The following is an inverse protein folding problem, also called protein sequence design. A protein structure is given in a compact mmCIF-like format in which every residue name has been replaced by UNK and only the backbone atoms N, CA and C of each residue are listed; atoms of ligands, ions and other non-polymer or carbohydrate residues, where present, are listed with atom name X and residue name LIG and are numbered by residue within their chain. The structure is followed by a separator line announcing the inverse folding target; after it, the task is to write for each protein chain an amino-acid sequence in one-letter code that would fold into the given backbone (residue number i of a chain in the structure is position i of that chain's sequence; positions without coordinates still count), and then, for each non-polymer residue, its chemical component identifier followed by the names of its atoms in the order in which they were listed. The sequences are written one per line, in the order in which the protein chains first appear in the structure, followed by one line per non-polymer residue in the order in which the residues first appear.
data_IF_698364568243
#
_entry.id   IF_698364568243
#
_cell.length_a   1.000
_cell.length_b   1.000
_cell.length_c   1.000
_cell.angle_alpha   90.00
_cell.angle_beta   90.00
_cell.angle_gamma   90.00
#
_symmetry.space_group_name_H-M   'P 1'
#
loop_
_entity.id
_entity.type
_entity.pdbx_description
1 polymer ?
#
# COMPACT_ATOMS: atom_id res chain seq x y z
N UNK A 1 -54.30 54.91 -18.01
CA UNK A 1 -52.83 55.64 -18.24
C UNK A 1 -51.74 53.56 -18.56
N UNK A 2 -52.12 53.73 -19.85
CA UNK A 2 -50.87 54.25 -20.81
C UNK A 2 -49.52 54.69 -20.72
N UNK A 3 -48.86 53.42 -21.00
CA UNK A 3 -47.61 53.27 -21.12
C UNK A 3 -47.01 54.33 -21.69
N UNK A 4 -45.52 54.15 -21.86
CA UNK A 4 -44.49 53.95 -23.14
C UNK A 4 -43.32 52.67 -22.78
N UNK A 5 -42.97 51.96 -23.86
CA UNK A 5 -42.20 50.92 -24.26
C UNK A 5 -40.90 50.79 -24.25
N UNK A 6 -40.00 49.70 -24.40
CA UNK A 6 -38.58 49.43 -24.50
C UNK A 6 -38.32 49.94 -25.99
N UNK A 7 -36.96 50.29 -26.47
CA UNK A 7 -36.07 50.78 -27.61
C UNK A 7 -35.82 49.39 -28.17
N UNK A 8 -35.94 49.16 -29.56
CA UNK A 8 -35.22 48.34 -30.59
C UNK A 8 -34.40 48.19 -30.86
N UNK A 9 -34.12 47.17 -31.93
CA UNK A 9 -32.75 46.71 -32.88
C UNK A 9 -33.15 47.77 -34.00
N UNK A 10 -31.78 48.29 -34.41
CA UNK A 10 -31.38 48.69 -35.92
C UNK A 10 -30.32 47.93 -36.88
N UNK A 11 -31.00 47.66 -37.67
CA UNK A 11 -30.12 46.97 -38.95
C UNK A 11 -29.43 47.99 -39.80
N UNK A 12 -28.35 47.38 -40.53
CA UNK A 12 -28.06 47.51 -41.61
C UNK A 12 -27.20 48.85 -42.23
N UNK A 13 -26.26 48.93 -43.31
CA UNK A 13 -26.13 47.85 -44.41
C UNK A 13 -24.96 47.52 -45.08
N UNK A 14 -25.01 46.78 -46.27
CA UNK A 14 -23.91 46.22 -46.76
C UNK A 14 -23.16 47.39 -48.10
N UNK A 15 -22.42 47.08 -48.85
CA UNK A 15 -21.76 47.81 -50.00
C UNK A 15 -20.83 47.01 -50.18
N UNK A 16 -20.64 45.76 -50.95
CA UNK A 16 -20.87 45.98 -52.68
C UNK A 16 -18.86 45.98 -53.48
N UNK A 17 -18.59 45.09 -53.65
CA UNK A 17 -17.44 45.18 -54.87
C UNK A 17 -16.63 45.87 -55.25
N UNK A 18 -15.29 45.00 -55.11
CA UNK A 18 -14.80 44.93 -56.99
C UNK A 18 -13.34 43.85 -56.80
N UNK A 19 -13.15 43.07 -57.83
CA UNK A 19 -11.45 42.56 -58.25
C UNK A 19 -11.33 43.85 -58.60
N UNK A 20 -9.80 43.21 -58.32
CA UNK A 20 -8.73 43.27 -59.61
C UNK A 20 -7.87 42.47 -59.51
N UNK A 21 -7.12 42.23 -60.50
CA UNK A 21 -6.06 41.62 -60.27
C UNK A 21 -5.08 42.16 -60.91
N UNK A 22 -3.43 42.58 -60.48
CA UNK A 22 -1.99 42.77 -61.42
C UNK A 22 -1.30 42.58 -60.06
N UNK A 23 -0.17 41.14 -60.83
CA UNK A 23 0.94 41.67 -60.20
C UNK A 23 2.29 42.17 -61.51
N UNK A 24 3.15 42.17 -61.42
CA UNK A 24 4.38 41.86 -60.06
C UNK A 24 5.15 42.61 -60.41
N UNK A 25 6.60 42.64 -58.79
CA UNK A 25 7.79 43.09 -59.23
C UNK A 25 8.94 42.72 -57.98
N UNK A 26 9.07 42.10 -57.27
CA UNK A 26 10.70 41.84 -57.09
C UNK A 26 10.96 41.70 -55.87
N UNK A 27 11.18 41.01 -54.93
CA UNK A 27 12.66 40.66 -54.09
C UNK A 27 13.05 41.62 -53.55
N UNK A 28 13.25 41.26 -51.66
CA UNK A 28 14.49 41.27 -51.06
C UNK A 28 14.52 39.90 -50.43
N UNK A 29 15.77 39.27 -49.91
CA UNK A 29 15.97 37.79 -49.69
C UNK A 29 15.75 37.78 -48.35
N UNK A 30 15.23 36.33 -48.54
CA UNK A 30 15.17 35.80 -46.89
C UNK A 30 16.31 35.61 -46.35
N UNK A 31 16.20 35.61 -44.71
CA UNK A 31 17.29 34.56 -43.90
C UNK A 31 16.52 33.42 -43.81
N UNK A 32 17.34 32.46 -43.59
CA UNK A 32 17.59 31.04 -43.62
C UNK A 32 16.91 30.60 -42.64
N UNK A 33 16.23 29.19 -42.78
CA UNK A 33 15.77 28.79 -42.08
C UNK A 33 16.87 27.75 -41.22
N UNK A 34 16.42 27.65 -39.85
CA UNK A 34 17.06 26.68 -39.37
C UNK A 34 16.11 25.65 -38.90
N UNK A 35 16.68 24.59 -39.39
CA UNK A 35 15.57 23.02 -39.20
C UNK A 35 15.71 22.94 -37.80
N UNK A 36 14.09 22.68 -37.34
CA UNK A 36 14.22 22.17 -35.62
C UNK A 36 14.57 20.64 -36.05
N UNK A 37 15.73 20.22 -34.85
CA UNK A 37 16.54 19.24 -34.82
C UNK A 37 15.62 17.92 -34.19
N UNK A 38 15.63 16.87 -34.08
CA UNK A 38 14.59 15.79 -33.55
C UNK A 38 14.06 15.98 -32.42
N UNK A 39 12.93 16.56 -31.73
CA UNK A 39 12.72 16.36 -30.42
C UNK A 39 13.10 15.62 -29.88
N UNK A 40 13.62 15.05 -29.19
CA UNK A 40 13.60 14.24 -27.88
C UNK A 40 12.21 13.63 -27.67
N UNK A 41 11.73 12.80 -27.63
CA UNK A 41 10.26 12.50 -27.53
C UNK A 41 10.46 13.09 -25.71
N UNK A 42 9.23 13.62 -25.54
CA UNK A 42 8.77 14.14 -24.55
C UNK A 42 8.78 12.64 -23.43
N UNK A 43 9.79 12.68 -22.03
CA UNK A 43 9.59 11.95 -21.51
C UNK A 43 8.23 12.31 -21.26
N UNK A 44 7.39 11.28 -20.87
CA UNK A 44 5.38 11.46 -20.62
C UNK A 44 6.17 11.96 -18.86
N UNK A 45 5.83 12.90 -18.93
CA UNK A 45 6.13 13.71 -17.33
C UNK A 45 5.07 12.23 -16.53
N UNK A 46 5.16 11.50 -15.77
CA UNK A 46 4.26 10.68 -15.55
C UNK A 46 3.16 11.34 -14.47
N UNK A 47 2.42 11.72 -14.21
CA UNK A 47 1.38 12.21 -13.26
C UNK A 47 1.30 11.51 -12.39
N UNK A 48 1.91 12.90 -11.35
CA UNK A 48 2.16 12.42 -9.73
C UNK A 48 1.19 11.64 -9.41
N UNK A 49 0.78 10.52 -8.76
CA UNK A 49 0.20 9.70 -8.57
C UNK A 49 -0.88 10.75 -6.75
N UNK A 50 -1.96 10.17 -6.93
CA UNK A 50 -2.87 10.80 -6.15
C UNK A 50 -3.52 10.03 -5.31
N UNK A 51 -3.86 10.43 -3.87
CA UNK A 51 -5.06 10.22 -2.93
C UNK A 51 -6.28 11.37 -3.22
N UNK A 52 -6.94 11.06 -3.81
CA UNK A 52 -8.33 11.67 -3.85
C UNK A 52 -9.03 11.98 -2.73
N UNK A 53 -9.65 12.74 -1.91
CA UNK A 53 -10.08 12.97 -1.12
C UNK A 53 -11.10 13.67 -1.45
N UNK A 54 -12.51 13.72 -1.01
CA UNK A 54 -13.76 14.60 -0.34
C UNK A 54 -14.72 14.03 0.47
N UNK A 55 -15.72 14.57 0.83
CA UNK A 55 -16.43 14.89 2.04
C UNK A 55 -17.87 15.70 1.51
N UNK A 56 -19.39 14.60 2.17
CA UNK A 56 -20.25 15.41 2.14
C UNK A 56 -20.49 16.01 3.75
N UNK A 57 -19.52 16.36 3.95
CA UNK A 57 -20.33 17.04 6.12
C UNK A 57 -19.97 18.23 4.95
N UNK A 58 -20.65 19.94 5.83
CA UNK A 58 -20.58 20.67 5.89
C UNK A 58 -19.56 21.03 6.49
N UNK A 59 -20.14 20.36 7.79
CA UNK A 59 -18.76 20.99 9.06
C UNK A 59 -17.03 20.01 9.22
N UNK A 60 -17.04 19.40 7.79
CA UNK A 60 -15.68 18.65 7.93
C UNK A 60 -15.34 18.85 6.51
N UNK A 61 -14.49 19.80 6.04
CA UNK A 61 -14.18 20.05 4.82
C UNK A 61 -13.00 18.64 4.37
N UNK A 62 -12.68 18.55 3.33
CA UNK A 62 -11.77 17.69 3.30
C UNK A 62 -10.23 17.82 3.55
N UNK A 63 -10.09 19.05 3.48
CA UNK A 63 -9.17 19.76 3.91
C UNK A 63 -8.18 19.41 5.24
N UNK A 64 -9.27 19.38 6.33
CA UNK A 64 -9.29 18.99 7.95
C UNK A 64 -8.86 17.33 7.78
N UNK A 65 -8.89 16.33 6.72
CA UNK A 65 -8.45 15.50 6.89
C UNK A 65 -7.22 15.51 6.07
N UNK A 66 -6.62 16.00 5.28
CA UNK A 66 -5.04 16.48 4.84
C UNK A 66 -4.45 16.96 6.45
N UNK A 67 -4.57 17.97 6.74
CA UNK A 67 -4.35 18.18 8.36
C UNK A 67 -3.73 17.09 9.00
N UNK A 68 -5.08 16.08 9.58
CA UNK A 68 -4.60 15.14 9.72
C UNK A 68 -3.51 14.31 9.74
N UNK A 69 -3.71 13.99 8.31
CA UNK A 69 -2.89 13.29 7.37
C UNK A 69 -1.09 13.22 7.69
N UNK A 70 -1.06 14.59 7.60
CA UNK A 70 0.10 15.64 7.29
C UNK A 70 0.72 15.65 8.86
N UNK A 71 -0.36 15.78 9.62
CA UNK A 71 0.06 16.24 11.14
C UNK A 71 0.48 17.70 10.84
N UNK A 72 -0.27 18.84 10.21
CA UNK A 72 0.23 19.88 10.32
C UNK A 72 -1.16 20.69 10.56
N UNK A 73 -0.84 21.76 11.38
CA UNK A 73 -2.44 22.89 11.74
C UNK A 73 -2.58 23.55 10.82
N UNK A 74 -1.81 24.25 10.02
CA UNK A 74 -2.08 24.94 8.56
C UNK A 74 -2.00 24.24 7.67
N UNK A 75 -2.76 24.41 6.69
CA UNK A 75 -1.98 23.63 5.14
C UNK A 75 -1.20 24.13 4.48
N UNK A 76 -0.45 23.54 3.84
CA UNK A 76 0.71 24.33 2.92
C UNK A 76 0.26 24.50 1.75
N UNK A 77 0.68 25.36 1.07
CA UNK A 77 0.84 25.90 -0.12
C UNK A 77 0.13 24.59 -1.40
N UNK A 78 -1.10 25.11 -1.63
CA UNK A 78 -1.95 24.34 -2.40
C UNK A 78 -1.82 24.76 -4.11
N UNK A 79 -1.90 23.63 -4.94
CA UNK A 79 -1.55 23.53 -6.70
C UNK A 79 -2.85 23.46 -6.69
N UNK A 80 -3.86 24.96 -7.61
CA UNK A 80 -5.21 24.87 -8.04
C UNK A 80 -5.38 24.71 -8.90
N UNK A 81 -6.14 24.59 -9.49
CA UNK A 81 -6.37 23.76 -10.89
C UNK A 81 -7.81 24.57 -11.54
N UNK A 82 -8.07 25.11 -12.87
CA UNK A 82 -9.01 25.78 -13.26
C UNK A 82 -10.24 24.70 -12.57
N UNK A 83 -10.13 23.61 -12.78
CA UNK A 83 -11.29 22.68 -12.09
C UNK A 83 -11.64 22.82 -10.37
N UNK A 84 -11.19 23.63 -9.93
CA UNK A 84 -11.56 23.90 -8.46
C UNK A 84 -10.85 22.53 -7.76
N UNK A 85 -10.16 21.63 -8.00
CA UNK A 85 -9.30 20.94 -7.07
C UNK A 85 -7.86 21.51 -6.89
N UNK A 86 -7.39 21.06 -5.60
CA UNK A 86 -6.90 21.10 -4.44
C UNK A 86 -5.85 20.38 -4.17
N UNK A 87 -4.47 20.18 -4.49
CA UNK A 87 -3.52 19.29 -4.62
C UNK A 87 -2.35 19.72 -3.44
N UNK A 88 -2.55 18.89 -2.20
CA UNK A 88 -1.36 18.92 -1.52
C UNK A 88 -0.08 18.15 -1.64
N UNK A 89 0.82 18.73 -1.54
CA UNK A 89 2.13 17.78 -1.91
C UNK A 89 2.50 16.88 -0.81
N UNK A 90 2.45 15.28 -0.69
CA UNK A 90 3.00 14.78 0.84
C UNK A 90 3.93 13.86 -0.14
N UNK A 91 5.05 13.53 0.75
CA UNK A 91 5.93 12.09 0.86
C UNK A 91 5.56 11.34 1.45
N UNK A 92 5.17 9.76 1.49
CA UNK A 92 5.81 9.12 2.07
C UNK A 92 6.97 8.12 1.94
N UNK A 93 7.69 8.38 2.94
CA UNK A 93 9.03 8.17 3.20
C UNK A 93 8.64 7.14 4.90
N UNK A 94 9.12 6.23 4.29
CA UNK A 94 9.06 4.69 5.57
C UNK A 94 10.48 4.16 5.21
N UNK A 95 10.53 2.95 6.22
CA UNK A 95 11.58 2.55 6.32
C UNK A 95 12.12 1.66 4.64
N UNK A 96 10.90 1.51 4.10
CA UNK A 96 11.55 0.69 2.88
C UNK A 96 11.49 0.99 1.43
N UNK A 97 10.79 2.36 1.75
CA UNK A 97 10.72 2.87 0.29
C UNK A 97 9.88 4.85 0.92
N UNK A 98 10.62 5.35 -0.47
CA UNK A 98 9.96 6.74 -0.59
C UNK A 98 8.54 6.97 -2.04
N UNK A 99 7.89 7.59 -1.66
CA UNK A 99 7.26 8.22 -3.01
C UNK A 99 6.48 9.37 -2.30
N UNK A 100 6.39 10.26 -3.46
CA UNK A 100 5.73 11.61 -3.75
C UNK A 100 4.31 11.24 -4.35
N UNK A 101 3.25 12.25 -3.30
CA UNK A 101 2.04 11.69 -3.77
C UNK A 101 1.57 13.02 -3.93
N UNK A 102 0.13 12.78 -4.30
CA UNK A 102 -0.98 14.33 -3.90
C UNK A 102 -1.55 13.94 -2.82
N UNK A 103 -2.25 15.07 -1.95
CA UNK A 103 -3.28 14.63 -1.89
C UNK A 103 -4.93 15.63 -2.17
N UNK A 104 -5.71 14.53 -3.32
CA UNK A 104 -6.14 16.29 -4.07
C UNK A 104 -7.34 16.05 -3.44
N UNK A 105 -8.23 17.60 -3.45
CA UNK A 105 -9.10 17.36 -2.54
C UNK A 105 -10.23 18.15 -3.11
N UNK A 106 -11.59 17.42 -3.75
CA UNK A 106 -12.37 17.77 -4.30
C UNK A 106 -13.79 18.30 -3.66
N UNK A 107 -14.76 19.04 -4.21
CA UNK A 107 -15.97 18.92 -3.35
C UNK A 107 -16.90 18.36 -4.13
N UNK A 108 -16.68 17.85 -5.24
CA UNK A 108 -18.06 16.78 -5.86
C UNK A 108 -17.43 16.44 -7.18
N UNK A 109 -17.91 14.93 -7.98
CA UNK A 109 -17.36 14.51 -9.10
C UNK A 109 -17.18 15.55 -10.40
N UNK A 110 -17.86 16.86 -10.15
CA UNK A 110 -17.59 17.72 -11.28
C UNK A 110 -16.23 18.32 -11.55
N UNK A 111 -15.51 18.28 -9.95
CA UNK A 111 -14.08 18.89 -10.40
C UNK A 111 -13.18 18.03 -10.67
N UNK A 112 -13.43 16.27 -11.06
CA UNK A 112 -12.68 15.20 -11.21
C UNK A 112 -12.15 15.49 -13.18
N UNK A 113 -10.91 16.40 -13.07
CA UNK A 113 -10.98 15.94 -14.39
C UNK A 113 -10.43 14.46 -15.30
N UNK A 114 -9.66 14.67 -16.28
CA UNK A 114 -9.51 13.16 -17.05
C UNK A 114 -7.30 13.12 -16.44
N UNK A 115 -7.20 14.02 -16.46
CA UNK A 115 -5.73 14.11 -15.27
C UNK A 115 -5.33 13.74 -14.01
N UNK A 116 -6.59 14.35 -13.62
CA UNK A 116 -7.16 13.58 -12.06
C UNK A 116 -7.24 12.06 -11.62
N UNK A 117 -8.46 11.54 -12.99
CA UNK A 117 -8.55 10.28 -12.96
C UNK A 117 -7.91 9.50 -13.32
N UNK A 118 -6.45 9.83 -14.34
CA UNK A 118 -5.22 8.99 -14.76
C UNK A 118 -4.44 8.79 -13.61
N UNK A 119 -4.32 10.10 -12.58
CA UNK A 119 -3.91 10.00 -11.11
C UNK A 119 -3.98 9.23 -10.21
N UNK A 120 -5.50 8.81 -9.92
CA UNK A 120 -6.39 8.49 -9.20
C UNK A 120 -5.94 6.85 -8.37
N UNK A 121 -5.26 6.53 -7.08
CA UNK A 121 -4.63 5.40 -6.75
C UNK A 121 -5.38 5.06 -5.04
N UNK A 122 -5.41 5.97 -4.29
CA UNK A 122 -6.35 6.17 -3.25
C UNK A 122 -7.44 6.83 -3.22
N UNK A 123 -8.63 6.24 -2.90
CA UNK A 123 -10.53 7.25 -2.82
C UNK A 123 -10.21 6.99 -1.42
N UNK A 124 -10.62 8.76 -0.26
CA UNK A 124 -11.15 8.89 0.93
C UNK A 124 -12.42 9.34 0.56
N UNK A 125 -13.19 8.87 1.19
CA UNK A 125 -14.11 9.61 1.30
C UNK A 125 -15.11 9.38 3.04
N UNK A 126 -15.26 10.92 3.30
CA UNK A 126 -16.14 11.04 4.74
C UNK A 126 -17.47 11.35 4.05
N UNK A 127 -17.81 10.42 5.23
CA UNK A 127 -19.52 10.76 5.52
C UNK A 127 -19.56 11.17 6.48
N UNK A 128 -21.06 12.06 6.73
CA UNK A 128 -21.77 12.45 8.36
C UNK A 128 -22.45 11.08 8.43
N UNK A 129 -22.39 10.13 9.58
CA UNK A 129 -22.75 8.96 10.15
C UNK A 129 -24.22 9.56 10.70
N UNK A 130 -24.44 10.58 10.86
CA UNK A 130 -25.28 11.13 11.76
C UNK A 130 -26.23 11.20 10.91
N UNK A 131 -26.16 11.60 9.82
CA UNK A 131 -27.17 11.49 9.07
C UNK A 131 -27.64 10.44 7.99
N UNK A 132 -28.49 9.96 8.06
CA UNK A 132 -29.21 8.77 7.39
C UNK A 132 -29.02 8.45 5.80
N UNK A 133 -29.07 9.61 5.31
CA UNK A 133 -28.46 9.54 3.86
C UNK A 133 -27.48 9.72 3.53
N UNK A 134 -26.31 9.69 4.53
CA UNK A 134 -24.73 9.95 4.65
C UNK A 134 -24.29 9.22 3.22
N UNK A 135 -24.65 8.04 3.42
CA UNK A 135 -24.35 7.13 2.07
C UNK A 135 -24.24 7.21 0.86
N UNK A 136 -26.25 7.94 1.05
CA UNK A 136 -26.59 7.98 -0.30
C UNK A 136 -25.24 8.92 -1.89
N UNK A 137 -24.96 10.07 -0.69
CA UNK A 137 -23.86 10.94 -1.40
C UNK A 137 -22.40 10.17 -2.17
N UNK A 138 -21.96 9.48 -1.79
CA UNK A 138 -21.13 8.44 -1.89
C UNK A 138 -21.66 8.05 -3.39
N UNK A 139 -22.97 7.27 -3.87
CA UNK A 139 -23.46 6.72 -4.99
C UNK A 139 -22.87 7.04 -6.26
N UNK A 140 -22.69 8.59 -6.80
CA UNK A 140 -22.36 9.31 -8.08
C UNK A 140 -20.54 8.98 -8.33
N UNK A 141 -19.85 8.33 -6.80
CA UNK A 141 -18.42 8.21 -6.95
C UNK A 141 -18.47 6.78 -7.48
N UNK A 142 -19.65 6.04 -7.12
CA UNK A 142 -19.55 4.41 -7.29
C UNK A 142 -18.76 3.93 -8.73
N UNK A 143 -20.06 5.13 -9.81
CA UNK A 143 -19.40 4.68 -10.99
C UNK A 143 -18.06 5.12 -11.77
N UNK A 144 -17.57 5.82 -11.01
CA UNK A 144 -16.65 6.57 -11.18
C UNK A 144 -15.30 5.69 -10.70
N UNK A 145 -15.56 5.03 -9.67
CA UNK A 145 -14.34 3.84 -9.04
C UNK A 145 -14.55 3.05 -9.75
N UNK A 146 -15.51 2.61 -10.08
CA UNK A 146 -15.29 1.34 -11.09
C UNK A 146 -14.55 1.04 -12.48
N UNK A 147 -14.14 2.46 -12.59
CA UNK A 147 -13.23 2.73 -13.72
C UNK A 147 -11.42 3.39 -13.44
N UNK A 148 -11.40 3.51 -12.43
CA UNK A 148 -10.04 4.23 -11.59
C UNK A 148 -9.09 2.61 -11.01
N UNK A 149 -10.34 1.57 -10.04
CA UNK A 149 -9.52 0.98 -9.53
C UNK A 149 -8.89 1.40 -8.47
N UNK A 150 -8.92 2.10 -7.77
CA UNK A 150 -8.09 2.75 -6.35
C UNK A 150 -8.08 1.35 -5.93
N UNK A 151 -6.46 1.05 -5.39
CA UNK A 151 -5.63 0.38 -4.81
C UNK A 151 -6.21 0.42 -3.18
N UNK A 152 -6.37 1.43 -2.79
CA UNK A 152 -6.49 1.73 -1.40
C UNK A 152 -8.48 2.64 -1.45
N UNK A 153 -9.45 1.89 -0.82
CA UNK A 153 -10.41 2.77 -0.62
C UNK A 153 -11.02 2.66 0.68
N UNK A 154 -11.12 4.14 1.48
CA UNK A 154 -11.37 4.03 3.55
C UNK A 154 -12.99 5.04 3.17
N UNK A 155 -13.65 4.86 4.12
CA UNK A 155 -14.41 5.43 4.05
C UNK A 155 -14.83 5.68 5.30
N UNK A 156 -14.83 7.26 5.66
CA UNK A 156 -14.26 8.24 6.49
C UNK A 156 -15.41 8.63 7.90
N UNK A 157 -15.30 8.45 8.72
CA UNK A 157 -16.42 9.00 9.60
C UNK A 157 -15.96 9.49 10.65
N UNK A 158 -16.28 10.16 11.48
CA UNK A 158 -15.90 10.84 13.12
C UNK A 158 -16.24 9.53 13.81
N UNK A 159 -17.16 9.34 14.05
CA UNK A 159 -18.18 8.32 15.01
C UNK A 159 -19.09 7.27 14.14
N UNK A 160 -19.22 6.13 14.38
CA UNK A 160 -21.00 5.92 14.09
C UNK A 160 -21.48 6.23 14.57
N UNK A 161 -22.76 6.79 13.99
CA UNK A 161 -24.43 6.81 14.89
C UNK A 161 -25.20 6.01 14.91
N UNK A 162 -25.63 5.31 16.06
CA UNK A 162 -27.32 4.68 16.17
C UNK A 162 -28.01 5.69 15.26
N UNK A 163 -27.79 6.54 15.84
CA UNK A 163 -29.35 7.73 15.01
C UNK A 163 -29.31 7.44 13.92
N UNK A 164 -28.44 7.75 13.09
CA UNK A 164 -28.25 7.81 11.44
C UNK A 164 -27.85 6.34 10.99
N UNK A 165 -26.37 6.05 10.65
CA UNK A 165 -25.99 5.29 10.52
C UNK A 165 -25.17 4.55 11.22
N UNK A 166 -25.57 3.23 11.58
CA UNK A 166 -25.36 2.38 12.76
C UNK A 166 -23.70 1.44 12.07
N UNK A 167 -23.06 1.13 12.91
CA UNK A 167 -21.80 0.52 12.77
C UNK A 167 -21.73 -0.65 11.49
N UNK A 168 -23.07 -1.72 11.86
CA UNK A 168 -23.24 -2.95 10.89
C UNK A 168 -23.68 -2.15 9.66
N UNK A 169 -24.45 -0.77 9.26
CA UNK A 169 -25.05 -0.68 8.51
C UNK A 169 -23.75 0.05 7.16
N UNK A 170 -23.04 0.76 7.56
CA UNK A 170 -21.58 1.29 7.81
C UNK A 170 -20.40 0.18 7.08
N UNK A 171 -20.53 -0.97 7.81
CA UNK A 171 -19.39 -1.77 7.60
C UNK A 171 -20.04 -2.87 6.43
N UNK A 172 -21.33 -3.59 6.76
CA UNK A 172 -22.01 -4.21 5.30
C UNK A 172 -22.13 -3.40 4.09
N UNK A 173 -22.21 -2.13 4.47
CA UNK A 173 -21.89 -0.85 3.24
C UNK A 173 -20.47 -1.32 2.52
N UNK A 174 -19.59 -1.13 3.23
CA UNK A 174 -18.50 -1.12 2.92
C UNK A 174 -17.33 -2.73 2.63
N UNK A 175 -17.96 -3.49 2.70
CA UNK A 175 -18.00 -4.90 2.53
C UNK A 175 -18.13 -5.30 0.80
N UNK A 176 -19.65 -4.51 0.70
CA UNK A 176 -20.17 -4.76 -0.34
C UNK A 176 -19.62 -4.03 -1.85
N UNK A 177 -18.94 -2.87 -1.14
CA UNK A 177 -18.13 -1.63 -2.28
C UNK A 177 -17.03 -1.76 -1.98
N UNK A 178 -16.07 -3.06 -1.55
CA UNK A 178 -15.22 -2.96 -1.26
C UNK A 178 -14.07 -1.73 -0.38
N UNK A 179 -15.13 -0.78 0.13
CA UNK A 179 -14.21 0.10 1.13
C UNK A 179 -14.01 -0.39 2.74
N UNK A 180 -13.04 0.04 3.08
CA UNK A 180 -12.41 -0.15 4.53
C UNK A 180 -13.40 0.64 5.81
N UNK A 181 -13.93 0.85 6.50
CA UNK A 181 -14.48 2.01 7.49
C UNK A 181 -13.28 1.68 8.78
N UNK A 182 -13.24 3.33 8.73
CA UNK A 182 -12.56 4.28 9.25
C UNK A 182 -13.13 5.32 10.14
N UNK A 183 -13.45 5.03 11.63
CA UNK A 183 -13.89 5.89 12.71
C UNK A 183 -12.45 6.91 13.15
N UNK A 184 -12.49 8.12 12.88
CA UNK A 184 -11.48 9.18 13.27
C UNK A 184 -11.43 9.10 14.89
N UNK A 185 -12.66 8.91 16.09
CA UNK A 185 -12.64 8.47 17.23
C UNK A 185 -13.63 7.85 17.50
N UNK A 186 -13.34 6.73 17.24
CA UNK A 186 -14.12 5.32 17.82
C UNK A 186 -14.78 5.65 19.10
N UNK A 187 -15.46 4.98 19.61
CA UNK A 187 -15.95 4.76 21.21
C UNK A 187 -15.39 3.59 21.91
N UNK A 188 -15.61 2.57 21.05
CA UNK A 188 -14.70 1.60 21.90
C UNK A 188 -13.52 1.47 20.55
N UNK A 189 -12.52 1.61 21.81
CA UNK A 189 -10.86 1.29 21.25
C UNK A 189 -10.42 0.03 21.58
N UNK A 190 -9.62 -0.73 20.52
CA UNK A 190 -8.92 -1.97 20.57
C UNK A 190 -8.61 -1.69 22.32
N UNK A 191 -8.55 -3.46 22.77
CA UNK A 191 -8.14 -3.69 23.77
C UNK A 191 -6.77 -3.64 23.54
N UNK A 192 -6.21 -2.83 24.57
CA UNK A 192 -4.55 -2.42 24.12
C UNK A 192 -3.79 -3.77 25.10
N UNK A 193 -4.39 -4.74 26.20
CA UNK A 193 -3.87 -5.84 26.21
C UNK A 193 -3.63 -6.89 25.23
N UNK A 194 -4.44 -6.31 23.71
CA UNK A 194 -4.25 -7.50 22.78
C UNK A 194 -2.70 -7.52 22.48
N UNK A 195 -2.02 -8.52 21.50
CA UNK A 195 -0.91 -8.58 21.44
C UNK A 195 -0.49 -7.58 19.94
N UNK A 196 -1.71 -7.55 19.36
CA UNK A 196 -1.45 -6.99 17.69
C UNK A 196 -2.92 -5.91 17.97
N UNK A 197 -3.01 -4.74 18.53
CA UNK A 197 -4.15 -3.59 18.51
C UNK A 197 -4.21 -3.36 17.35
N UNK A 198 -5.77 -3.57 17.31
CA UNK A 198 -5.50 -2.69 15.34
C UNK A 198 -5.78 -1.14 15.55
N UNK A 199 -5.36 -0.73 14.60
CA UNK A 199 -4.93 0.97 14.67
C UNK A 199 -6.46 1.68 14.09
N UNK A 200 -6.77 2.57 14.92
CA UNK A 200 -7.78 3.43 14.31
C UNK A 200 -7.45 4.89 13.80
N UNK A 201 -8.52 5.29 13.31
CA UNK A 201 -8.15 6.61 13.07
C UNK A 201 -7.25 7.18 11.91
N UNK A 202 -6.62 8.04 12.23
CA UNK A 202 -5.74 9.05 10.98
C UNK A 202 -4.48 7.67 11.02
N UNK A 203 -4.29 7.57 11.99
CA UNK A 203 -2.67 6.09 12.26
C UNK A 203 -3.06 5.05 11.20
N UNK A 204 -4.72 4.65 11.22
CA UNK A 204 -5.20 3.62 10.08
C UNK A 204 -4.84 3.98 8.62
N UNK A 205 -5.45 5.03 8.68
CA UNK A 205 -5.40 6.20 7.02
C UNK A 205 -3.95 6.00 6.85
N UNK A 206 -3.20 6.46 7.74
CA UNK A 206 -1.26 6.38 6.71
C UNK A 206 -0.94 5.12 6.79
N UNK A 207 -1.25 4.36 7.40
CA UNK A 207 -0.95 2.92 7.29
C UNK A 207 -1.33 1.91 5.95
N UNK A 208 -2.43 2.89 6.28
CA UNK A 208 -3.30 1.75 4.73
C UNK A 208 -2.43 2.57 3.23
N UNK A 209 -2.20 4.27 3.20
CA UNK A 209 -1.63 4.85 2.52
C UNK A 209 0.13 4.14 2.43
N UNK A 210 0.60 3.94 3.23
CA UNK A 210 2.06 3.25 3.37
C UNK A 210 1.80 2.09 2.72
N UNK A 211 1.10 1.09 2.81
CA UNK A 211 0.59 -0.18 2.31
C UNK A 211 0.60 -0.04 0.99
N UNK A 212 -0.15 0.99 0.28
CA UNK A 212 -0.15 0.99 -0.99
C UNK A 212 1.20 0.85 -1.89
N UNK A 213 0.83 0.00 -3.33
CA UNK A 213 1.86 0.02 -4.13
C UNK A 213 1.82 1.50 -4.95
N UNK A 214 2.36 2.12 -4.91
CA UNK A 214 2.31 3.69 -5.56
C UNK A 214 2.77 3.60 -6.80
N UNK A 215 2.92 4.01 -8.13
CA UNK A 215 3.47 4.01 -8.97
C UNK A 215 4.89 4.74 -9.48
N UNK A 216 5.14 5.60 -8.42
CA UNK A 216 6.80 6.21 -8.43
C UNK A 216 7.24 5.87 -6.69
N UNK A 217 7.24 4.59 -6.72
CA UNK A 217 7.64 4.08 -5.27
C UNK A 217 9.46 4.08 -5.66
N UNK A 218 10.33 4.73 -4.73
CA UNK A 218 11.47 4.23 -4.85
C UNK A 218 11.83 3.51 -3.88
N UNK A 219 12.37 2.41 -4.17
CA UNK A 219 12.90 1.68 -3.12
C UNK A 219 14.29 2.45 -2.10
N UNK A 220 14.19 2.10 -1.21
CA UNK A 220 15.97 2.63 -0.12
C UNK A 220 16.51 1.02 0.03
N UNK A 221 17.40 1.46 -0.89
CA UNK A 221 18.54 0.37 -1.38
C UNK A 221 19.66 0.50 0.20
N UNK A 222 18.95 -0.55 0.99
CA UNK A 222 20.06 -0.40 2.17
C UNK A 222 20.89 -2.00 1.19
N UNK A 223 22.14 -1.43 0.54
CA UNK A 223 23.46 -2.60 0.90
C UNK A 223 23.08 -3.43 2.30
N UNK A 224 22.98 -4.64 2.15
CA UNK A 224 23.05 -5.18 3.70
C UNK A 224 21.84 -5.27 4.24
N UNK A 225 20.63 -6.01 3.96
CA UNK A 225 19.59 -6.98 4.98
C UNK A 225 19.19 -7.68 4.48
N UNK A 226 19.78 -8.82 4.20
CA UNK A 226 19.43 -10.02 4.12
C UNK A 226 17.85 -10.47 3.85
N UNK A 227 16.97 -10.06 2.73
CA UNK A 227 15.53 -10.40 3.00
C UNK A 227 15.55 -10.06 0.93
N UNK A 228 15.80 -11.63 0.32
CA UNK A 228 15.74 -11.86 -1.45
C UNK A 228 14.57 -12.00 -1.92
N UNK A 229 13.28 -11.87 -0.75
CA UNK A 229 11.73 -11.52 -1.57
C UNK A 229 10.95 -10.57 -1.84
N UNK A 230 11.71 -9.04 -2.33
CA UNK A 230 11.49 -7.76 -2.68
C UNK A 230 10.96 -7.79 -4.03
N UNK A 231 12.51 -7.85 -4.49
CA UNK A 231 12.64 -8.43 -6.08
C UNK A 231 11.22 -8.94 -6.84
N UNK A 232 10.60 -9.91 -6.44
CA UNK A 232 9.50 -11.01 -6.86
C UNK A 232 8.49 -10.49 -6.75
N UNK A 233 7.76 -8.89 -5.67
CA UNK A 233 6.57 -8.82 -5.98
C UNK A 233 6.42 -7.44 -6.54
N UNK A 234 7.24 -6.62 -7.36
CA UNK A 234 7.25 -5.85 -7.96
C UNK A 234 7.60 -5.66 -9.57
N UNK A 235 7.57 -6.71 -10.11
CA UNK A 235 8.26 -7.32 -11.37
C UNK A 235 7.85 -8.42 -12.20
N UNK A 236 6.31 -8.61 -12.32
CA UNK A 236 5.59 -9.08 -13.21
C UNK A 236 4.99 -8.49 -14.27
N UNK A 237 5.69 -7.54 -15.31
CA UNK A 237 5.22 -6.75 -16.31
C UNK A 237 6.59 -5.99 -17.12
N UNK A 238 7.57 -7.09 -17.51
CA UNK A 238 8.02 -7.19 -18.65
C UNK A 238 7.66 -8.37 -19.95
N UNK A 239 6.76 -7.67 -20.23
CA UNK A 239 6.83 -8.24 -22.00
C UNK A 239 8.08 -7.94 -22.65
N UNK A 240 8.72 -8.53 -23.15
CA UNK A 240 8.88 -8.87 -24.61
C UNK A 240 10.23 -10.11 -24.64
N UNK A 241 9.16 -10.82 -25.95
CA UNK A 241 9.95 -12.09 -26.26
C UNK A 241 11.26 -11.70 -27.11
N UNK A 242 11.89 -12.14 -27.27
CA UNK A 242 12.24 -12.80 -28.47
C UNK A 242 13.65 -14.18 -28.39
N UNK A 243 13.54 -15.39 -29.04
CA UNK A 243 14.28 -16.23 -29.02
C UNK A 243 15.54 -15.88 -29.22
N UNK A 244 16.85 -17.10 -28.38
CA UNK A 244 17.32 -17.85 -29.52
C UNK A 244 18.20 -18.98 -28.10
N UNK A 245 18.13 -19.74 -28.72
CA UNK A 245 18.94 -21.13 -27.79
C UNK A 245 20.50 -20.74 -28.25
N UNK A 246 20.67 -21.31 -26.59
CA UNK A 246 22.14 -22.46 -27.11
C UNK A 246 22.11 -23.10 -25.04
N UNK A 247 22.14 -24.28 -25.26
CA UNK A 247 22.25 -25.00 -23.74
C UNK A 247 23.68 -25.55 -23.95
N UNK A 248 24.42 -26.59 -23.44
CA UNK A 248 25.32 -26.13 -22.50
C UNK A 248 26.89 -27.09 -22.53
N UNK A 249 28.17 -26.24 -22.24
CA UNK A 249 28.83 -26.67 -21.96
C UNK A 249 29.82 -26.76 -20.35
N UNK A 250 29.89 -27.86 -20.43
CA UNK A 250 30.30 -28.87 -19.36
C UNK A 250 32.12 -28.40 -18.99
N UNK A 251 32.40 -28.47 -17.23
CA UNK A 251 34.05 -28.55 -17.04
C UNK A 251 34.13 -28.09 -16.02
N UNK A 252 34.92 -28.64 -14.49
CA UNK A 252 35.30 -29.48 -14.56
C UNK A 252 35.51 -29.72 -12.86
N UNK A 253 35.85 -30.48 -11.97
CA UNK A 253 36.59 -30.55 -10.35
C UNK A 253 38.03 -31.11 -10.95
N UNK A 254 39.02 -30.17 -10.16
CA UNK A 254 39.50 -31.14 -9.17
C UNK A 254 39.38 -31.89 -7.95
N UNK A 255 40.25 -33.33 -7.69
CA UNK A 255 40.40 -33.59 -6.40
C UNK A 255 41.49 -32.89 -5.36
N UNK A 256 40.89 -33.63 -4.53
CA UNK A 256 41.89 -34.05 -3.17
C UNK A 256 43.46 -33.89 -2.51
N UNK A 257 43.18 -33.76 -1.68
CA UNK A 257 44.67 -34.34 -0.97
C UNK A 257 44.26 -34.57 0.74
N UNK A 258 44.13 -35.44 0.74
CA UNK A 258 44.53 -36.21 1.92
C UNK A 258 44.69 -35.94 3.56
N UNK A 259 43.79 -36.66 4.12
CA UNK A 259 43.99 -37.71 5.59
C UNK A 259 44.99 -37.73 6.66
N UNK A 260 44.54 -37.79 7.62
CA UNK A 260 44.93 -38.54 9.08
C UNK A 260 43.81 -38.52 9.85
N UNK A 261 42.96 -39.44 10.68
CA UNK A 261 43.97 -40.30 11.19
C UNK A 261 43.50 -40.30 12.77
N UNK A 262 43.06 -40.50 13.36
CA UNK A 262 42.63 -41.15 14.72
C UNK A 262 43.25 -40.43 16.31
N UNK A 263 42.35 -40.60 16.97
CA UNK A 263 42.06 -41.25 18.62
C UNK A 263 42.28 -40.72 20.12
N UNK A 264 41.50 -41.39 21.09
CA UNK A 264 42.02 -41.21 22.05
C UNK A 264 41.03 -39.66 22.97
N UNK A 265 40.50 -40.24 24.21
CA UNK A 265 39.70 -39.03 24.92
C UNK A 265 40.48 -38.91 26.47
N UNK A 266 39.51 -37.95 27.17
CA UNK A 266 39.92 -38.24 28.67
C UNK A 266 38.85 -36.66 28.91
N UNK A 267 37.94 -37.52 29.76
CA UNK A 267 37.06 -36.15 30.94
C UNK A 267 37.78 -35.38 31.87
N UNK A 268 36.52 -34.33 31.79
CA UNK A 268 36.57 -33.49 33.19
C UNK A 268 35.37 -33.30 32.98
N UNK A 269 34.41 -33.14 34.13
CA UNK A 269 33.50 -32.86 34.23
C UNK A 269 33.21 -31.58 34.86
N UNK A 270 31.81 -30.87 35.57
CA UNK A 270 30.94 -30.48 34.91
C UNK A 270 30.80 -28.64 35.70
N UNK A 271 30.38 -27.77 35.33
CA UNK A 271 29.79 -26.93 35.71
C UNK A 271 28.36 -26.79 36.07
N UNK A 272 27.57 -27.13 36.66
CA UNK A 272 26.27 -27.27 37.67
C UNK A 272 26.22 -25.46 37.40
N UNK A 273 24.42 -25.41 37.15
CA UNK A 273 23.90 -24.24 37.74
C UNK A 273 23.59 -23.19 36.77
N UNK A 274 21.82 -23.71 36.59
CA UNK A 274 20.79 -22.92 36.92
C UNK A 274 19.57 -23.91 36.94
N UNK A 275 18.77 -24.00 37.87
CA UNK A 275 18.20 -25.04 37.99
C UNK A 275 16.80 -24.11 37.63
N UNK A 276 15.49 -25.29 37.09
CA UNK A 276 14.21 -25.37 36.91
C UNK A 276 13.49 -24.71 36.32
N UNK A 277 13.28 -24.71 34.80
CA UNK A 277 11.87 -24.72 34.16
C UNK A 277 10.81 -25.66 34.52
N UNK A 278 9.41 -25.10 34.88
CA UNK A 278 8.64 -26.30 35.45
C UNK A 278 8.50 -26.97 33.96
N UNK A 279 7.96 -28.43 33.76
CA UNK A 279 7.20 -28.84 32.74
C UNK A 279 7.39 -28.30 31.33
N UNK A 280 8.52 -28.45 30.86
CA UNK A 280 8.87 -28.90 29.23
C UNK A 280 7.60 -30.08 28.74
N UNK A 281 5.94 -29.30 28.32
CA UNK A 281 5.59 -30.30 27.55
C UNK A 281 6.15 -31.56 26.68
N UNK A 282 6.23 -32.58 27.24
CA UNK A 282 7.57 -33.80 26.30
C UNK A 282 6.87 -33.90 24.84
N UNK A 283 5.20 -33.80 24.44
CA UNK A 283 4.76 -33.81 23.20
C UNK A 283 5.07 -32.92 22.70
N UNK A 284 5.36 -31.73 23.13
CA UNK A 284 5.69 -30.20 22.21
C UNK A 284 7.02 -30.58 21.66
N UNK A 285 8.51 -30.87 22.54
CA UNK A 285 9.36 -30.87 21.82
C UNK A 285 9.74 -32.19 21.08
N UNK A 286 8.59 -33.69 21.01
CA UNK A 286 8.77 -33.92 20.24
C UNK A 286 8.06 -34.12 18.48
N UNK A 287 6.90 -33.29 18.66
CA UNK A 287 6.31 -32.52 17.78
C UNK A 287 7.23 -30.93 16.78
N UNK A 288 8.00 -30.47 17.60
CA UNK A 288 9.00 -29.85 16.99
C UNK A 288 10.15 -30.24 16.36
N UNK A 289 10.63 -31.05 16.91
CA UNK A 289 11.44 -32.51 16.20
C UNK A 289 11.37 -33.05 15.21
N UNK A 290 9.84 -33.60 14.94
CA UNK A 290 9.29 -33.80 13.88
C UNK A 290 8.97 -32.54 12.84
N UNK A 291 9.42 -31.54 13.09
CA UNK A 291 8.63 -30.41 12.15
C UNK A 291 10.00 -29.70 11.88
N UNK A 292 11.11 -30.22 12.29
CA UNK A 292 12.43 -29.92 11.91
C UNK A 292 13.22 -30.90 10.78
N UNK A 293 13.13 -32.16 11.31
CA UNK A 293 13.08 -33.27 10.46
C UNK A 293 12.40 -33.10 9.23
N UNK A 294 11.36 -33.01 9.38
CA UNK A 294 10.21 -32.60 7.68
C UNK A 294 11.08 -31.70 7.22
N UNK A 295 11.69 -30.58 7.41
CA UNK A 295 11.87 -29.36 7.01
C UNK A 295 13.52 -29.53 6.50
N UNK A 296 14.16 -30.80 6.94
CA UNK A 296 16.19 -30.75 6.71
C UNK A 296 15.98 -31.89 5.40
N UNK A 297 15.08 -32.63 4.85
CA UNK A 297 15.03 -33.76 3.77
C UNK A 297 14.88 -32.83 2.23
N UNK A 298 15.46 -33.02 1.26
CA UNK A 298 15.54 -33.04 0.22
C UNK A 298 13.87 -33.12 -0.16
N UNK A 299 13.60 -32.01 -1.03
CA UNK A 299 12.00 -31.36 -1.22
C UNK A 299 11.15 -32.68 -1.74
N UNK A 300 10.62 -33.73 -1.03
CA UNK A 300 9.57 -34.47 -1.67
C UNK A 300 7.96 -33.58 -1.17
N UNK A 301 7.19 -34.22 -2.04
CA UNK A 301 5.87 -33.73 -1.87
C UNK A 301 5.18 -34.40 -0.63
N UNK A 302 5.23 -35.49 -0.30
CA UNK A 302 4.28 -36.23 0.74
C UNK A 302 5.43 -35.54 2.38
N UNK A 303 6.52 -35.27 2.06
CA UNK A 303 7.26 -34.57 3.26
C UNK A 303 6.57 -33.05 3.48
N UNK A 304 6.16 -32.02 2.21
CA UNK A 304 5.37 -31.08 2.52
C UNK A 304 3.62 -31.43 2.91
N UNK A 305 3.02 -32.33 2.90
CA UNK A 305 1.93 -32.04 3.11
C UNK A 305 1.69 -33.29 4.56
N UNK A 306 2.70 -33.72 4.82
CA UNK A 306 2.94 -33.84 6.35
C UNK A 306 3.37 -33.13 7.29
N UNK A 307 4.06 -31.57 6.76
CA UNK A 307 4.44 -30.49 7.48
C UNK A 307 3.15 -29.89 7.81
N UNK A 308 2.44 -29.72 6.66
CA UNK A 308 1.41 -29.21 6.73
C UNK A 308 -0.11 -29.81 7.99
N UNK A 309 0.28 -30.69 7.46
CA UNK A 309 -0.91 -31.70 8.55
C UNK A 309 -0.46 -31.54 10.25
N UNK A 310 0.70 -31.65 10.01
CA UNK A 310 1.54 -31.39 12.09
C UNK A 310 1.13 -29.96 12.22
N UNK A 311 1.59 -29.07 11.40
CA UNK A 311 1.25 -27.45 11.62
C UNK A 311 -0.01 -27.47 11.68
N UNK A 312 -1.18 -28.04 11.33
CA UNK A 312 -2.66 -28.22 11.32
C UNK A 312 -2.61 -28.76 12.94
N UNK A 313 -2.29 -29.80 13.02
CA UNK A 313 -2.27 -30.75 14.67
C UNK A 313 -1.61 -29.43 15.42
N UNK A 314 -0.66 -28.94 15.58
CA UNK A 314 -0.23 -27.94 16.47
C UNK A 314 -1.22 -26.71 16.81
N UNK A 315 -1.43 -26.30 15.72
CA UNK A 315 -2.72 -24.90 15.91
C UNK A 315 -4.23 -25.49 16.85
N UNK A 316 -4.29 -26.79 16.52
CA UNK A 316 -5.68 -27.20 17.29
C UNK A 316 -5.23 -27.38 18.69
N UNK A 317 -3.91 -28.13 18.60
CA UNK A 317 -3.83 -27.74 20.10
C UNK A 317 -3.59 -26.56 20.63
N UNK A 318 -2.81 -25.74 20.10
CA UNK A 318 -2.69 -24.22 20.60
C UNK A 318 -4.30 -23.81 20.99
N UNK A 319 -5.26 -24.11 20.34
CA UNK A 319 -6.61 -23.30 20.28
C UNK A 319 -7.20 -23.74 21.50
N UNK A 320 -6.79 -25.02 22.22
CA UNK A 320 -7.58 -25.59 22.99
C UNK A 320 -7.03 -25.04 24.54
N UNK A 321 -5.89 -24.46 24.61
CA UNK A 321 -5.03 -23.89 25.57
C UNK A 321 -5.20 -22.15 26.08
N UNK A 322 -5.08 -22.02 26.99
CA UNK A 322 -5.59 -20.64 27.75
C UNK A 322 -4.63 -19.50 27.36
N UNK A 323 -4.83 -17.97 27.48
CA UNK A 323 -4.19 -17.15 26.78
C UNK A 323 -2.78 -17.19 26.70
N UNK A 324 -2.02 -17.11 27.77
CA UNK A 324 -0.78 -17.26 28.42
C UNK A 324 0.09 -18.31 27.61
N UNK A 325 -0.63 -19.50 27.89
CA UNK A 325 -0.03 -20.79 27.53
C UNK A 325 0.05 -20.80 26.11
N UNK A 326 -0.98 -20.09 25.22
CA UNK A 326 -1.16 -20.32 24.00
C UNK A 326 0.12 -19.63 23.20
N UNK A 327 0.28 -17.94 24.20
CA UNK A 327 1.64 -17.22 23.64
C UNK A 327 2.73 -17.81 23.74
N UNK A 328 3.22 -18.77 24.67
CA UNK A 328 4.14 -19.51 24.95
C UNK A 328 4.95 -20.92 24.03
N UNK A 329 3.30 -21.61 23.62
CA UNK A 329 3.36 -22.55 22.86
C UNK A 329 3.44 -21.63 21.21
N UNK A 330 3.01 -20.49 20.91
CA UNK A 330 2.92 -20.65 19.70
C UNK A 330 4.89 -19.42 19.22
N UNK A 331 5.18 -18.97 20.62
CA UNK A 331 6.80 -18.30 20.28
C UNK A 331 7.88 -19.95 20.37
N UNK A 332 7.48 -20.81 20.97
CA UNK A 332 7.90 -22.33 20.74
C UNK A 332 8.26 -22.85 19.67
N UNK A 333 7.26 -22.88 19.05
CA UNK A 333 6.65 -23.49 17.59
C UNK A 333 7.34 -22.71 16.34
N UNK A 334 7.06 -20.83 16.84
CA UNK A 334 7.65 -19.93 15.60
C UNK A 334 9.64 -20.44 15.57
N UNK A 335 10.03 -20.26 16.82
CA UNK A 335 11.36 -20.11 17.19
C UNK A 335 12.02 -21.49 16.35
N UNK A 336 11.02 -22.43 16.60
CA UNK A 336 11.33 -24.18 15.98
C UNK A 336 11.59 -24.11 14.57
N UNK A 337 10.37 -23.68 13.97
CA UNK A 337 10.10 -23.21 12.43
C UNK A 337 11.30 -22.70 11.60
N UNK A 338 11.64 -21.19 12.55
CA UNK A 338 12.87 -20.47 11.89
C UNK A 338 14.08 -20.69 12.22
N UNK A 339 14.27 -21.53 13.10
CA UNK A 339 15.37 -22.63 13.07
C UNK A 339 16.17 -23.98 12.15
N UNK A 340 14.87 -23.95 11.81
CA UNK A 340 14.15 -25.41 10.69
C UNK A 340 14.54 -25.30 9.59
N UNK A 341 14.24 -23.37 8.96
CA UNK A 341 14.95 -22.71 7.84
C UNK A 341 15.85 -22.69 7.54
N UNK A 342 16.77 -22.74 8.10
CA UNK A 342 18.19 -22.16 8.37
C UNK A 342 18.23 -20.63 9.06
N UNK A 343 17.12 -19.50 9.67
CA UNK A 343 17.19 -19.15 10.64
C UNK A 343 18.36 -18.83 11.00
N UNK A 344 18.99 -18.11 11.39
CA UNK A 344 20.60 -18.04 12.34
C UNK A 344 19.83 -17.94 13.66
N UNK A 345 20.27 -18.47 15.04
CA UNK A 345 20.09 -18.28 15.81
C UNK A 345 20.25 -17.41 16.82
N UNK A 346 20.97 -16.13 16.41
CA UNK A 346 21.69 -14.94 16.79
C UNK A 346 20.22 -13.87 15.90
N UNK A 347 19.49 -14.59 15.58
CA UNK A 347 18.23 -13.43 14.98
C UNK A 347 16.52 -13.43 16.14
N UNK A 348 17.32 -14.41 16.70
CA UNK A 348 16.07 -14.62 17.90
C UNK A 348 16.18 -15.03 19.20
N UNK A 349 17.88 -14.99 19.56
CA UNK A 349 18.02 -14.51 20.98
C UNK A 349 17.94 -13.30 21.62
N UNK A 350 16.74 -12.25 21.14
CA UNK A 350 17.12 -11.09 21.75
C UNK A 350 15.03 -10.83 22.02
N UNK A 351 14.13 -11.48 21.57
CA UNK A 351 12.84 -11.87 21.16
C UNK A 351 12.02 -12.17 22.62
N UNK A 352 13.02 -12.59 23.77
CA UNK A 352 12.46 -13.73 24.60
C UNK A 352 12.00 -12.40 25.76
N UNK A 353 10.20 -12.86 25.81
CA UNK A 353 9.15 -11.68 26.78
C UNK A 353 9.72 -11.49 28.01
N UNK A 354 10.64 -11.96 28.11
CA UNK A 354 11.39 -12.35 30.02
C UNK A 354 11.82 -10.79 30.34
N UNK A 355 11.70 -9.53 30.08
CA UNK A 355 12.26 -8.25 30.17
C UNK A 355 10.85 -7.26 30.76
N UNK A 356 9.21 -7.98 30.76
CA UNK A 356 8.49 -7.39 31.47
C UNK A 356 8.01 -7.68 33.11
N UNK A 357 8.95 -7.87 34.13
CA UNK A 357 8.33 -7.97 35.62
C UNK A 357 8.55 -6.77 36.16
#
# INVERSE_FOLDING_TARGET
MADPPPPALGKAPAATRCLKWYGPERAGPAPEREAPGPSRPLECAMAVPCALITSCAAGFPGEELVKRITGEEELPEHIAVESGARFYPWTIDNKYYSAAIHLCVVANVFQVTTEIVESVQAFLFYFDSTTISGLDSISQWLSLIENWLPGVMILVCDRVSENGISRQKAQEWCIKHSFELVELSPEELPDEDDDFPESTGVKRIIQALNANVWSNIVIKNEASHSFGLFPALVGADRRIGSDKNEAPEANSLPAERAQSVLDSGAALAPAEGTQGDPVADPVLDTDIQELASLTAGEGDIENFERLFSKLKEMKEKAATLPHEQRKLHAEKVAKAFWMAIRGDQDEIEGLSSDEDN
#
